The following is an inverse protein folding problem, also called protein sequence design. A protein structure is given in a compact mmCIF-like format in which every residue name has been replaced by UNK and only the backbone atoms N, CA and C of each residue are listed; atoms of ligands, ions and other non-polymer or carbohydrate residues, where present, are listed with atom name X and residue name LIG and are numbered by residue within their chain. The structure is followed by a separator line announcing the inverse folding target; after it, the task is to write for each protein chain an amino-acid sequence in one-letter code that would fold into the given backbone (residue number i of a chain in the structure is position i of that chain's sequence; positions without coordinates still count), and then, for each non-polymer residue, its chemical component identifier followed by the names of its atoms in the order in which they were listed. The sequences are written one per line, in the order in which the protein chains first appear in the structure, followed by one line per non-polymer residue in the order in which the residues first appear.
data_IF_523902319327
#
_entry.id   IF_523902319327
#
_cell.length_a   1.000
_cell.length_b   1.000
_cell.length_c   1.000
_cell.angle_alpha   90.00
_cell.angle_beta   90.00
_cell.angle_gamma   90.00
#
_symmetry.space_group_name_H-M   'P 1'
#
loop_
_entity.id
_entity.type
_entity.pdbx_description
1 polymer ?
#
# COMPACT_ATOMS: atom_id res chain seq x y z
N UNK A 1 -23.93 2.71 15.78
CA UNK A 1 -22.70 2.54 15.70
C UNK A 1 -21.69 3.30 14.88
N UNK A 2 -21.95 4.19 13.68
CA UNK A 2 -21.06 4.59 12.86
C UNK A 2 -21.08 6.24 13.84
N UNK A 3 -22.31 6.67 14.13
CA UNK A 3 -22.02 8.07 14.75
C UNK A 3 -21.14 8.12 16.44
N UNK A 4 -21.45 7.28 16.89
CA UNK A 4 -20.67 6.83 18.35
C UNK A 4 -19.00 6.60 17.83
N UNK A 5 -19.37 5.70 16.76
CA UNK A 5 -17.24 5.97 16.27
C UNK A 5 -17.05 7.48 15.88
N UNK A 6 -17.61 8.18 14.88
CA UNK A 6 -17.52 9.48 14.81
C UNK A 6 -17.29 10.45 15.89
N UNK A 7 -17.84 10.12 16.53
CA UNK A 7 -17.75 10.90 18.18
C UNK A 7 -16.32 10.49 18.72
N UNK A 8 -16.11 9.21 19.36
CA UNK A 8 -14.99 8.68 19.42
C UNK A 8 -14.11 8.84 18.96
N UNK A 9 -13.92 9.45 17.36
CA UNK A 9 -13.07 9.41 16.88
C UNK A 9 -12.51 11.00 17.27
N UNK A 10 -13.44 11.77 16.66
CA UNK A 10 -13.37 13.53 16.80
C UNK A 10 -12.80 13.66 18.64
N UNK A 11 -13.43 13.09 19.55
CA UNK A 11 -12.41 13.12 21.08
C UNK A 11 -11.32 12.43 20.95
N UNK A 12 -10.87 11.90 20.19
CA UNK A 12 -9.47 11.41 19.75
C UNK A 12 -8.38 12.31 19.12
N UNK A 13 -8.99 13.11 18.30
CA UNK A 13 -8.46 14.07 17.58
C UNK A 13 -7.08 14.66 18.06
N UNK A 14 -7.38 15.31 19.47
CA UNK A 14 -6.43 16.36 20.20
C UNK A 14 -4.87 15.69 20.37
N UNK A 15 -5.29 13.88 21.16
CA UNK A 15 -4.44 13.08 20.86
C UNK A 15 -4.00 12.70 19.71
N UNK A 16 -4.40 12.49 18.86
CA UNK A 16 -3.29 11.95 16.99
C UNK A 16 -2.86 13.14 16.62
N UNK A 17 -3.18 14.80 17.27
CA UNK A 17 -2.65 15.77 16.80
C UNK A 17 -1.34 15.85 17.56
N UNK A 18 -1.11 15.95 19.09
CA UNK A 18 -0.42 15.56 19.90
C UNK A 18 0.90 14.27 19.51
N UNK A 19 -0.10 13.40 19.02
CA UNK A 19 0.87 12.15 18.85
C UNK A 19 2.14 12.85 17.39
N UNK A 20 1.21 13.09 16.66
CA UNK A 20 1.66 13.96 15.05
C UNK A 20 2.66 14.75 14.98
N UNK A 21 2.50 16.15 16.29
CA UNK A 21 3.97 16.48 16.52
C UNK A 21 4.60 15.84 17.66
N UNK A 22 4.40 14.97 18.66
CA UNK A 22 5.43 14.50 19.32
C UNK A 22 6.45 13.31 17.66
N UNK A 23 6.01 13.36 16.69
CA UNK A 23 6.44 12.39 15.87
C UNK A 23 7.19 13.83 15.15
N UNK A 24 6.78 14.96 14.75
CA UNK A 24 7.35 15.60 14.14
C UNK A 24 8.94 16.32 14.41
N UNK A 25 9.05 16.20 15.62
CA UNK A 25 9.84 16.39 16.50
C UNK A 25 11.70 15.41 16.32
N UNK A 26 10.94 14.45 15.72
CA UNK A 26 11.88 13.29 14.83
C UNK A 26 11.95 13.63 13.23
N UNK A 27 11.00 13.34 12.47
CA UNK A 27 10.69 14.30 11.15
C UNK A 27 10.19 15.38 10.84
N UNK A 28 10.51 15.86 10.54
CA UNK A 28 9.91 17.65 10.31
C UNK A 28 8.51 17.49 9.12
N UNK A 29 8.65 16.27 8.07
CA UNK A 29 7.84 16.23 7.40
C UNK A 29 6.12 15.88 7.96
N UNK A 30 6.35 15.66 9.39
CA UNK A 30 4.90 14.93 9.78
C UNK A 30 4.22 16.00 10.24
N UNK A 31 4.62 17.79 10.37
CA UNK A 31 3.91 18.90 10.50
C UNK A 31 3.50 19.45 9.53
N UNK A 32 4.20 19.18 8.19
CA UNK A 32 4.10 19.94 7.38
C UNK A 32 2.55 19.56 6.17
N UNK A 33 1.86 20.00 5.67
CA UNK A 33 0.70 19.78 5.21
C UNK A 33 -0.48 19.22 5.87
N UNK A 34 -0.22 19.47 7.29
CA UNK A 34 -1.74 19.31 8.19
C UNK A 34 -2.83 19.32 7.83
N UNK A 35 -3.55 20.75 7.02
CA UNK A 35 -4.52 20.67 6.48
C UNK A 35 -5.29 20.31 5.66
N UNK A 36 -4.55 19.11 5.02
CA UNK A 36 -4.77 18.33 3.88
C UNK A 36 -5.04 17.30 5.26
N UNK A 37 -4.87 16.79 6.25
CA UNK A 37 -5.57 15.69 7.04
C UNK A 37 -7.03 16.27 7.41
N UNK A 38 -7.45 17.02 7.15
CA UNK A 38 -8.47 17.77 7.52
C UNK A 38 -9.56 18.28 6.33
N UNK A 39 -9.36 17.82 5.37
CA UNK A 39 -9.97 17.71 4.26
C UNK A 39 -9.81 18.88 3.43
N UNK A 40 -8.75 19.74 3.61
CA UNK A 40 -8.24 21.00 3.14
C UNK A 40 -7.35 20.54 1.79
N UNK A 41 -7.24 21.76 0.50
CA UNK A 41 -6.44 21.10 -0.50
C UNK A 41 -7.19 21.80 -1.57
N UNK A 42 -6.17 22.40 -2.65
CA UNK A 42 -6.69 22.74 -3.74
C UNK A 42 -8.20 22.16 -4.37
N UNK A 43 -9.13 22.74 -4.75
CA UNK A 43 -9.73 21.67 -5.89
C UNK A 43 -9.45 21.17 -7.13
N UNK A 44 -9.34 19.53 -7.05
CA UNK A 44 -9.08 19.35 -8.26
C UNK A 44 -10.02 19.59 -9.63
N UNK A 45 -10.07 19.82 -10.92
CA UNK A 45 -10.58 20.07 -12.03
C UNK A 45 -10.52 18.87 -12.74
N UNK A 46 -11.92 18.57 -13.44
CA UNK A 46 -12.00 16.79 -14.16
C UNK A 46 -12.07 16.36 -13.33
N UNK A 47 -12.72 15.08 -13.95
CA UNK A 47 -12.91 14.05 -13.39
C UNK A 47 -11.43 12.90 -12.81
N UNK A 48 -11.71 12.74 -11.51
CA UNK A 48 -10.19 11.65 -10.43
C UNK A 48 -10.95 10.65 -10.40
N UNK A 49 -9.93 9.78 -10.42
CA UNK A 49 -10.00 8.27 -9.47
C UNK A 49 -8.89 8.78 -8.49
N UNK A 50 -9.68 7.98 -7.10
CA UNK A 50 -9.19 8.20 -5.81
C UNK A 50 -8.33 7.20 -5.45
N UNK A 51 -6.91 6.79 -5.43
CA UNK A 51 -6.53 5.81 -5.25
C UNK A 51 -6.05 5.95 -3.61
N UNK A 52 -6.24 4.86 -2.59
CA UNK A 52 -6.13 5.24 -1.01
C UNK A 52 -5.15 3.97 -1.08
N UNK A 53 -3.80 4.39 -0.47
CA UNK A 53 -3.05 3.71 -0.10
C UNK A 53 -2.09 3.80 1.70
N UNK A 54 -2.07 3.59 2.34
CA UNK A 54 -1.53 4.05 3.74
C UNK A 54 -0.45 4.09 3.89
N UNK A 55 0.20 2.84 3.18
CA UNK A 55 1.79 2.55 3.50
C UNK A 55 2.70 2.59 2.12
N UNK A 56 3.88 2.61 2.84
CA UNK A 56 4.92 2.30 1.71
C UNK A 56 4.69 0.88 1.03
N UNK A 57 4.51 0.11 1.63
CA UNK A 57 4.61 -1.02 0.92
C UNK A 57 2.63 -0.90 0.31
N UNK A 58 1.68 -0.59 0.14
CA UNK A 58 0.94 -0.48 -0.37
C UNK A 58 1.15 0.67 -1.50
N UNK A 59 1.50 1.41 -1.68
CA UNK A 59 2.04 2.55 -2.35
C UNK A 59 2.42 1.51 -3.39
N UNK A 60 3.60 0.86 -3.45
CA UNK A 60 4.34 -0.13 -4.29
C UNK A 60 3.31 -1.22 -4.91
N UNK A 61 2.88 -1.81 -4.00
CA UNK A 61 1.75 -2.47 -4.81
C UNK A 61 0.85 -2.36 -5.76
N UNK A 62 0.53 -0.55 -5.40
CA UNK A 62 -0.37 0.25 -6.34
C UNK A 62 -0.07 0.50 -7.98
N UNK A 63 0.98 0.36 -7.77
CA UNK A 63 1.97 1.37 -8.95
C UNK A 63 1.64 0.59 -10.10
N UNK A 64 1.10 -0.89 -10.03
CA UNK A 64 1.32 -1.34 -11.66
C UNK A 64 -0.75 -1.10 -12.07
N UNK A 65 -1.23 -0.85 -10.89
CA UNK A 65 -2.83 -0.19 -10.98
C UNK A 65 -2.44 1.13 -11.29
N UNK A 66 -2.11 1.79 -10.90
CA UNK A 66 -2.06 3.64 -11.41
C UNK A 66 -1.67 3.51 -12.54
N UNK A 67 -0.12 2.67 -13.03
CA UNK A 67 0.05 3.01 -14.32
C UNK A 67 -1.16 2.11 -15.09
N UNK A 68 -1.83 1.38 -15.16
CA UNK A 68 -3.16 0.50 -16.34
C UNK A 68 -3.91 1.79 -16.19
N UNK A 69 -3.99 2.49 -15.27
CA UNK A 69 -5.22 3.71 -14.85
C UNK A 69 -5.44 4.95 -15.72
N UNK A 70 -3.84 4.94 -15.55
CA UNK A 70 -3.60 6.34 -16.20
C UNK A 70 -3.07 6.03 -17.71
N UNK A 71 -3.21 4.63 -18.41
CA UNK A 71 -3.21 4.64 -19.71
C UNK A 71 -4.60 4.38 -20.71
N UNK A 72 -5.64 3.27 -19.63
CA UNK A 72 -7.10 3.63 -19.52
C UNK A 72 -7.71 4.71 -19.54
N UNK A 73 -7.69 5.63 -18.81
CA UNK A 73 -8.34 7.20 -18.36
C UNK A 73 -7.43 8.05 -18.40
N UNK A 74 -7.27 7.97 -19.30
CA UNK A 74 -6.11 9.46 -19.98
C UNK A 74 -6.21 10.55 -19.41
N UNK A 75 -7.99 10.97 -19.29
CA UNK A 75 -8.47 12.38 -18.81
C UNK A 75 -8.32 12.35 -17.78
N UNK A 76 -8.45 11.06 -16.89
CA UNK A 76 -8.71 11.37 -15.42
C UNK A 76 -7.55 11.90 -15.01
N UNK A 77 -7.44 12.76 -13.45
CA UNK A 77 -6.70 13.03 -12.67
C UNK A 77 -6.35 11.43 -11.42
N UNK A 78 -5.21 10.79 -11.24
CA UNK A 78 -4.90 10.19 -10.11
C UNK A 78 -5.09 10.75 -8.93
N UNK A 79 -5.73 10.44 -7.94
CA UNK A 79 -5.34 11.23 -7.04
C UNK A 79 -5.10 10.09 -5.84
N UNK A 80 -4.35 10.00 -5.51
CA UNK A 80 -2.96 9.21 -4.56
C UNK A 80 -3.27 9.37 -2.73
N UNK A 81 -3.81 9.07 -1.67
CA UNK A 81 -3.55 9.07 -0.35
C UNK A 81 -2.73 8.24 0.44
N UNK A 82 -1.93 9.30 1.07
CA UNK A 82 -1.46 8.64 2.21
C UNK A 82 -1.44 8.36 3.66
N UNK A 83 -0.94 8.23 4.74
CA UNK A 83 -0.97 8.43 5.83
C UNK A 83 0.43 8.65 6.53
N UNK A 84 1.26 8.54 5.47
CA UNK A 84 2.85 8.61 5.96
C UNK A 84 3.93 9.33 5.09
N UNK A 85 4.59 10.55 5.48
CA UNK A 85 5.67 11.24 4.41
C UNK A 85 6.50 9.79 3.75
N UNK A 86 6.67 9.20 4.35
CA UNK A 86 7.59 7.81 3.25
C UNK A 86 6.53 7.67 2.45
N UNK A 87 5.46 7.54 2.69
CA UNK A 87 4.37 6.94 1.29
C UNK A 87 4.04 8.16 0.68
N UNK A 88 4.35 8.95 0.90
CA UNK A 88 3.96 10.43 -0.23
C UNK A 88 5.24 10.48 -0.95
N UNK A 89 6.78 10.32 -0.59
CA UNK A 89 7.79 10.26 -1.00
C UNK A 89 7.18 9.12 -2.41
N UNK A 90 7.17 7.99 -2.16
CA UNK A 90 7.20 6.61 -3.09
C UNK A 90 5.72 7.10 -4.12
N UNK A 91 4.57 7.85 -3.66
CA UNK A 91 3.58 8.24 -4.82
C UNK A 91 4.83 9.96 -5.60
N UNK A 92 5.90 10.46 -5.27
CA UNK A 92 6.31 11.21 -6.03
C UNK A 92 7.23 10.79 -6.69
N UNK A 93 7.65 9.35 -6.78
CA UNK A 93 8.24 8.59 -7.49
C UNK A 93 7.39 7.95 -9.06
N UNK A 94 5.98 8.24 -8.92
CA UNK A 94 5.14 7.49 -9.71
C UNK A 94 5.07 8.76 -10.95
N UNK A 95 5.15 8.35 -12.14
CA UNK A 95 5.61 9.59 -13.78
C UNK A 95 4.14 9.71 -14.20
N UNK A 96 3.56 10.93 -14.93
CA UNK A 96 2.36 11.18 -15.23
C UNK A 96 1.71 11.90 -14.57
N UNK A 97 0.07 11.93 -14.90
CA UNK A 97 -1.12 12.77 -13.81
C UNK A 97 -1.28 12.29 -12.37
N UNK A 98 0.02 12.43 -11.84
CA UNK A 98 -0.96 11.29 -10.47
C UNK A 98 -0.71 12.41 -9.28
N UNK A 99 -1.53 13.06 -8.55
CA UNK A 99 -1.55 13.96 -7.26
C UNK A 99 -1.36 13.65 -6.21
N UNK A 100 -1.01 13.94 -4.87
CA UNK A 100 -0.76 13.03 -3.90
C UNK A 100 -1.49 14.24 -2.59
N UNK A 101 -2.31 13.65 -1.64
CA UNK A 101 -2.78 14.29 -0.45
C UNK A 101 -2.44 13.32 0.82
N UNK A 102 -2.20 13.78 1.48
CA UNK A 102 -2.55 13.11 2.85
C UNK A 102 -4.01 12.98 3.01
N UNK A 103 -4.32 11.22 3.64
CA UNK A 103 -5.87 11.44 3.98
C UNK A 103 -6.41 11.81 5.00
N UNK A 104 -7.16 12.52 4.62
CA UNK A 104 -8.20 12.92 5.73
C UNK A 104 -8.26 11.84 6.82
N UNK A 105 -8.68 12.71 8.13
CA UNK A 105 -8.89 12.21 9.31
C UNK A 105 -10.99 11.55 8.98
N UNK A 106 -10.99 10.33 9.56
CA UNK A 106 -12.27 9.98 9.56
C UNK A 106 -13.38 10.23 9.92
N UNK A 107 -13.49 11.71 9.92
CA UNK A 107 -14.54 12.00 10.65
C UNK A 107 -15.88 12.76 9.48
N UNK A 108 -16.65 13.20 9.80
CA UNK A 108 -17.77 13.29 9.15
C UNK A 108 -17.49 14.56 8.06
N UNK A 109 -17.16 15.83 8.96
CA UNK A 109 -16.46 17.03 8.14
C UNK A 109 -15.17 17.03 7.64
N UNK A 110 -14.52 16.51 7.62
CA UNK A 110 -13.05 16.61 7.26
C UNK A 110 -13.15 15.08 5.90
N UNK A 111 -14.18 14.36 6.06
CA UNK A 111 -14.18 13.55 4.85
C UNK A 111 -14.90 13.98 3.68
N UNK A 112 -16.21 14.77 4.24
CA UNK A 112 -16.94 15.98 3.43
C UNK A 112 -16.26 16.75 2.68
N UNK A 113 -15.62 17.68 3.21
CA UNK A 113 -14.90 18.45 2.30
C UNK A 113 -13.04 18.08 2.11
N UNK A 114 -13.11 17.07 1.89
CA UNK A 114 -12.20 16.10 1.28
C UNK A 114 -12.84 16.06 -0.59
N UNK A 115 -13.76 14.90 -0.02
CA UNK A 115 -14.95 15.11 -1.51
C UNK A 115 -15.23 15.93 -2.35
N UNK A 116 -15.24 16.94 -1.52
CA UNK A 116 -16.09 18.49 -1.92
C UNK A 116 -15.42 18.65 -3.36
N UNK A 117 -13.29 18.42 -2.51
CA UNK A 117 -12.61 19.31 -3.25
C UNK A 117 -11.60 18.28 -4.39
N UNK A 118 -11.90 17.01 -4.21
CA UNK A 118 -11.28 16.09 -4.69
C UNK A 118 -12.14 15.57 -6.04
N UNK A 119 -13.52 15.84 -6.28
CA UNK A 119 -14.16 15.38 -7.22
C UNK A 119 -14.39 13.96 -7.87
N UNK A 120 -13.48 13.35 -6.83
CA UNK A 120 -13.46 11.91 -7.22
C UNK A 120 -14.80 11.15 -7.52
N UNK A 121 -14.80 10.33 -8.83
CA UNK A 121 -15.76 9.69 -9.52
C UNK A 121 -15.73 8.17 -8.87
N UNK A 122 -14.49 7.35 -8.51
CA UNK A 122 -14.29 6.53 -8.20
C UNK A 122 -13.18 6.38 -6.79
N UNK A 123 -13.48 5.36 -5.83
CA UNK A 123 -12.23 4.96 -4.63
C UNK A 123 -12.09 4.04 -5.01
N UNK A 124 -10.37 3.63 -4.86
CA UNK A 124 -9.93 2.28 -4.93
C UNK A 124 -9.25 2.37 -3.65
N UNK A 125 -9.36 1.23 -2.62
CA UNK A 125 -8.60 1.28 -1.40
C UNK A 125 -8.01 0.22 -1.53
N UNK A 126 -6.61 0.33 -1.22
CA UNK A 126 -5.79 -1.01 -1.64
C UNK A 126 -5.46 -1.91 0.21
N UNK A 127 -5.85 -2.94 -0.08
CA UNK A 127 -5.45 -3.96 1.02
C UNK A 127 -7.02 -4.04 2.14
N UNK A 128 -6.62 -3.56 3.67
CA UNK A 128 -7.94 -3.68 4.19
C UNK A 128 -7.93 -2.18 5.09
N UNK A 129 -8.03 -1.54 4.42
CA UNK A 129 -8.27 0.37 4.88
C UNK A 129 -10.29 0.55 5.11
N UNK A 130 -10.64 -0.35 6.05
CA UNK A 130 -11.93 0.36 5.99
C UNK A 130 -12.40 1.19 7.15
N UNK A 131 -12.87 2.20 6.37
CA UNK A 131 -12.95 3.66 7.11
C UNK A 131 -14.40 3.91 7.16
N UNK A 132 -15.40 3.75 8.16
CA UNK A 132 -16.46 4.02 8.32
C UNK A 132 -16.82 5.19 7.41
N UNK A 133 -16.17 6.28 8.10
CA UNK A 133 -16.94 7.87 7.61
C UNK A 133 -16.82 7.61 6.14
N UNK A 134 -15.30 7.68 5.45
CA UNK A 134 -15.14 7.61 4.25
C UNK A 134 -15.73 6.78 3.61
N UNK A 135 -16.02 5.80 3.78
CA UNK A 135 -17.42 4.72 3.22
C UNK A 135 -18.59 5.34 2.92
N UNK A 136 -19.29 5.43 3.84
CA UNK A 136 -20.48 6.18 4.17
C UNK A 136 -20.91 7.24 3.56
N UNK A 137 -19.54 8.51 3.37
CA UNK A 137 -19.98 9.51 2.46
C UNK A 137 -19.43 9.66 1.09
N UNK A 138 -18.82 8.24 0.87
CA UNK A 138 -18.42 8.07 -0.99
C UNK A 138 -19.76 7.59 -1.40
N UNK A 139 -20.81 6.37 -0.77
CA UNK A 139 -22.32 6.42 -0.93
C UNK A 139 -23.07 7.41 -1.45
N UNK A 140 -22.88 8.13 0.02
CA UNK A 140 -24.05 9.68 0.09
C UNK A 140 -23.84 10.47 -0.82
N UNK A 141 -22.40 10.41 -1.75
CA UNK A 141 -22.05 11.02 -2.90
C UNK A 141 -21.65 10.34 -4.46
N UNK A 142 -22.62 9.29 -4.26
CA UNK A 142 -22.66 8.29 -5.21
C UNK A 142 -21.44 7.85 -5.97
N UNK A 143 -20.32 7.78 -5.21
CA UNK A 143 -18.89 7.77 -5.79
C UNK A 143 -18.80 6.06 -5.71
N UNK A 144 -18.12 5.32 -6.67
CA UNK A 144 -18.09 3.51 -6.16
C UNK A 144 -17.14 3.79 -5.73
N UNK A 145 -17.15 2.36 -5.19
CA UNK A 145 -16.34 2.09 -3.78
C UNK A 145 -15.36 1.08 -4.01
N UNK A 146 -14.36 -0.07 -4.32
CA UNK A 146 -13.49 -0.62 -4.57
C UNK A 146 -12.96 -0.68 -3.58
N UNK A 147 -12.47 -2.46 -3.23
CA UNK A 147 -11.25 -2.95 -2.59
C UNK A 147 -10.40 -3.85 -3.28
N UNK A 148 -9.35 -3.24 -3.21
CA UNK A 148 -8.27 -4.20 -3.39
C UNK A 148 -7.55 -4.59 -3.34
N UNK A 149 -7.06 -5.96 -3.82
CA UNK A 149 -5.80 -6.95 -3.14
C UNK A 149 -5.84 -7.28 -1.64
N UNK A 150 -7.35 -7.01 -1.40
CA UNK A 150 -7.59 -7.28 0.18
C UNK A 150 -7.39 -8.57 0.57
N UNK A 151 -6.69 -8.49 1.57
CA UNK A 151 -6.68 -9.16 2.91
C UNK A 151 -6.46 -9.66 4.01
N UNK A 152 -7.75 -10.42 4.66
CA UNK A 152 -7.77 -10.50 5.99
C UNK A 152 -7.57 -11.24 6.35
N UNK A 153 -6.06 -11.24 7.48
CA UNK A 153 -5.60 -11.76 8.63
C UNK A 153 -6.67 -12.53 9.71
N UNK A 154 -6.65 -13.56 9.74
CA UNK A 154 -7.46 -14.14 11.10
C UNK A 154 -7.25 -13.20 12.19
N UNK A 155 -6.26 -12.89 12.67
CA UNK A 155 -6.08 -11.63 13.87
C UNK A 155 -6.95 -10.41 13.42
N UNK A 156 -6.59 -9.55 12.20
CA UNK A 156 -7.43 -8.70 11.72
C UNK A 156 -9.44 -8.73 12.01
N UNK A 157 -9.50 -10.00 11.48
CA UNK A 157 -10.81 -10.94 11.59
C UNK A 157 -11.50 -10.38 12.84
N UNK A 158 -10.44 -10.96 13.48
CA UNK A 158 -11.15 -10.87 14.85
C UNK A 158 -11.34 -9.52 15.52
N UNK A 159 -10.59 -8.97 15.15
CA UNK A 159 -10.34 -7.49 15.78
C UNK A 159 -11.35 -6.28 14.89
N UNK A 160 -12.08 -6.79 13.59
CA UNK A 160 -12.83 -6.28 13.29
C UNK A 160 -14.28 -6.98 13.77
N UNK A 161 -14.55 -8.02 14.30
CA UNK A 161 -15.70 -8.77 14.94
C UNK A 161 -16.17 -8.72 15.54
N UNK A 162 -15.21 -7.57 16.71
CA UNK A 162 -15.44 -7.27 17.92
C UNK A 162 -16.29 -5.96 17.88
N UNK A 163 -16.66 -5.23 16.53
CA UNK A 163 -17.62 -4.08 16.26
C UNK A 163 -18.23 -4.72 15.08
N UNK A 164 -19.12 -5.47 15.38
CA UNK A 164 -19.14 -6.38 13.63
C UNK A 164 -20.15 -5.35 13.11
N UNK A 165 -21.29 -4.91 13.92
CA UNK A 165 -22.32 -3.81 13.11
C UNK A 165 -21.48 -2.66 12.45
N UNK A 166 -20.63 -1.97 13.21
CA UNK A 166 -20.32 -0.94 12.94
C UNK A 166 -19.19 -1.80 11.47
N UNK A 167 -18.47 -2.34 11.41
CA UNK A 167 -17.81 -3.68 10.44
C UNK A 167 -18.69 -4.06 9.11
N UNK A 168 -19.61 -4.28 9.64
CA UNK A 168 -20.92 -5.14 8.50
C UNK A 168 -20.90 -3.56 7.27
N UNK A 169 -21.23 -2.88 8.06
CA UNK A 169 -22.23 -1.58 7.80
C UNK A 169 -21.11 -1.44 6.77
N UNK A 170 -19.96 -0.64 7.28
CA UNK A 170 -18.60 -0.03 6.57
C UNK A 170 -18.82 -1.04 5.66
N UNK A 171 -18.85 -2.35 5.07
CA UNK A 171 -18.27 -3.50 4.37
C UNK A 171 -19.24 -3.62 3.17
N UNK A 172 -20.50 -3.05 3.46
CA UNK A 172 -21.60 -3.06 2.56
C UNK A 172 -21.78 -1.82 1.86
N UNK A 173 -20.98 -0.77 1.92
CA UNK A 173 -21.02 0.53 1.35
C UNK A 173 -19.53 0.10 -0.07
N UNK A 174 -19.13 -0.89 -0.14
CA UNK A 174 -18.47 -1.40 -0.94
C UNK A 174 -18.87 -2.17 -2.33
N UNK A 175 -18.87 -1.37 -3.08
CA UNK A 175 -19.31 -1.41 -4.89
C UNK A 175 -18.56 -3.05 -5.07
N UNK A 176 -17.50 -2.90 -4.94
CA UNK A 176 -16.89 -3.90 -5.17
C UNK A 176 -15.59 -4.59 -4.05
N UNK A 177 -15.32 -5.99 -4.20
CA UNK A 177 -14.38 -6.17 -3.30
C UNK A 177 -13.69 -7.38 -4.00
N UNK A 178 -12.01 -7.13 -4.25
CA UNK A 178 -11.20 -7.76 -4.98
C UNK A 178 -10.32 -8.72 -3.76
N UNK A 179 -10.21 -9.83 -3.41
CA UNK A 179 -9.31 -10.17 -2.32
C UNK A 179 -8.21 -11.26 -2.94
N UNK A 180 -7.29 -11.43 -2.37
CA UNK A 180 -6.09 -12.47 -2.74
C UNK A 180 -6.02 -13.56 -2.98
N UNK A 181 -7.13 -14.48 -2.51
CA UNK A 181 -7.33 -15.85 -2.01
C UNK A 181 -8.92 -16.01 -1.62
N UNK A 182 -9.45 -17.32 -1.20
CA UNK A 182 -10.76 -17.77 -0.86
C UNK A 182 -10.56 -17.73 0.65
N UNK A 183 -9.53 -17.60 1.27
CA UNK A 183 -9.74 -17.60 3.09
C UNK A 183 -10.28 -16.51 3.20
N UNK A 184 -9.30 -14.96 2.62
CA UNK A 184 -9.52 -13.71 2.99
C UNK A 184 -10.93 -13.14 2.14
N UNK A 185 -11.70 -13.94 1.61
CA UNK A 185 -12.85 -13.84 1.02
C UNK A 185 -14.17 -14.11 2.12
N UNK A 186 -13.83 -15.54 2.82
CA UNK A 186 -14.93 -15.95 3.42
C UNK A 186 -14.54 -15.06 5.02
N UNK A 187 -13.60 -15.04 5.16
CA UNK A 187 -13.70 -13.74 6.13
C UNK A 187 -14.24 -12.54 6.18
N UNK A 188 -14.06 -12.06 4.85
CA UNK A 188 -14.78 -10.51 4.99
C UNK A 188 -16.26 -11.26 4.58
N UNK A 189 -16.56 -11.92 3.97
CA UNK A 189 -18.39 -12.18 3.78
C UNK A 189 -18.81 -12.59 5.25
N UNK A 190 -18.26 -13.55 6.07
CA UNK A 190 -18.24 -13.41 7.73
C UNK A 190 -18.58 -11.92 8.40
N UNK A 191 -17.48 -11.30 7.74
CA UNK A 191 -17.32 -9.59 8.76
C UNK A 191 -18.73 -8.95 7.94
N UNK A 192 -19.52 -9.24 7.11
CA UNK A 192 -21.01 -8.84 6.47
C UNK A 192 -20.39 -7.92 5.23
N UNK A 193 -19.09 -8.31 4.30
CA UNK A 193 -18.84 -8.19 2.94
C UNK A 193 -20.26 -8.87 2.34
N UNK A 194 -20.66 -8.11 1.17
CA UNK A 194 -21.79 -8.66 0.29
C UNK A 194 -20.73 -9.84 -0.53
N UNK A 195 -21.06 -11.27 -0.52
CA UNK A 195 -21.06 -12.27 -1.53
C UNK A 195 -20.84 -11.94 -2.73
N UNK A 196 -22.03 -11.32 -3.17
CA UNK A 196 -22.06 -11.31 -4.56
C UNK A 196 -21.51 -10.25 -5.59
N UNK A 197 -20.67 -9.56 -4.61
CA UNK A 197 -19.68 -8.66 -5.03
C UNK A 197 -18.10 -8.50 -4.59
N UNK A 198 -17.91 -9.64 -3.86
CA UNK A 198 -16.66 -10.04 -3.48
C UNK A 198 -16.03 -11.05 -4.28
N UNK A 199 -15.12 -10.68 -4.78
CA UNK A 199 -14.30 -11.44 -6.14
C UNK A 199 -12.82 -11.84 -5.39
N UNK A 200 -12.73 -13.45 -5.93
CA UNK A 200 -11.14 -13.90 -5.72
C UNK A 200 -9.97 -13.34 -6.85
N UNK A 201 -9.65 -12.83 -7.13
CA UNK A 201 -8.53 -12.01 -8.19
C UNK A 201 -6.90 -12.30 -8.42
N UNK A 202 -6.59 -12.82 -6.99
CA UNK A 202 -4.94 -12.82 -6.75
C UNK A 202 -4.42 -11.71 -5.87
N UNK A 203 -3.35 -11.91 -5.89
CA UNK A 203 -2.20 -10.61 -5.53
C UNK A 203 -1.53 -9.53 -6.64
N UNK A 204 -2.24 -8.41 -6.51
CA UNK A 204 -0.95 -7.47 -7.55
C UNK A 204 0.16 -7.74 -7.16
N UNK A 205 1.08 -8.26 -6.83
CA UNK A 205 2.19 -8.50 -6.48
C UNK A 205 3.04 -9.59 -7.53
N UNK A 206 1.58 -10.46 -8.04
CA UNK A 206 2.23 -11.00 -9.28
C UNK A 206 2.40 -10.52 -10.93
N UNK A 207 1.52 -9.05 -10.75
CA UNK A 207 1.22 -8.37 -11.51
C UNK A 207 2.62 -7.15 -12.17
N UNK A 208 3.83 -7.43 -11.18
CA UNK A 208 5.40 -7.30 -11.43
C UNK A 208 5.46 -7.33 -13.36
N UNK A 209 5.95 -6.36 -14.09
CA UNK A 209 6.47 -6.71 -15.26
C UNK A 209 8.05 -6.20 -15.02
N UNK A 210 8.73 -7.40 -15.56
CA UNK A 210 10.31 -6.86 -14.91
C UNK A 210 10.24 -5.44 -16.31
N UNK A 211 11.43 -4.97 -16.49
CA UNK A 211 11.49 -3.89 -17.00
C UNK A 211 11.83 -4.80 -18.79
N UNK A 212 11.80 -3.74 -19.64
CA UNK A 212 12.29 -4.32 -20.64
C UNK A 212 13.58 -4.62 -21.16
N UNK A 213 14.72 -4.04 -20.82
CA UNK A 213 15.64 -4.31 -20.59
C UNK A 213 16.63 -5.19 -19.94
N UNK A 214 15.73 -6.09 -18.91
CA UNK A 214 15.86 -6.52 -17.76
C UNK A 214 17.02 -7.85 -18.68
N UNK A 215 16.48 -8.68 -19.62
CA UNK A 215 17.79 -9.79 -20.73
C UNK A 215 18.44 -8.95 -20.46
N UNK A 216 18.57 -7.89 -21.58
CA UNK A 216 19.86 -7.42 -22.09
C UNK A 216 20.87 -6.91 -20.41
N UNK A 217 20.49 -5.83 -19.50
CA UNK A 217 21.50 -5.90 -18.19
C UNK A 217 21.24 -7.46 -17.95
N UNK A 218 20.47 -8.33 -17.53
CA UNK A 218 21.17 -9.63 -17.28
C UNK A 218 22.19 -10.00 -17.92
N UNK A 219 21.93 -9.88 -19.75
CA UNK A 219 23.63 -10.80 -20.15
C UNK A 219 24.55 -10.19 -19.69
N UNK A 220 24.43 -8.76 -19.91
CA UNK A 220 25.48 -8.08 -19.89
C UNK A 220 26.56 -8.41 -17.97
N UNK A 221 25.51 -8.87 -17.45
CA UNK A 221 25.94 -9.17 -15.71
C UNK A 221 26.58 -11.00 -16.13
N UNK A 222 25.59 -11.56 -16.62
CA UNK A 222 26.41 -12.79 -17.11
C UNK A 222 27.71 -12.69 -17.73
N UNK A 223 28.04 -12.07 -18.70
CA UNK A 223 28.81 -11.84 -19.44
C UNK A 223 30.55 -11.30 -18.43
N UNK A 224 29.87 -10.17 -17.65
CA UNK A 224 30.49 -10.08 -16.47
C UNK A 224 31.30 -10.92 -15.57
N UNK A 225 30.30 -11.87 -14.70
CA UNK A 225 30.61 -13.02 -13.98
C UNK A 225 31.03 -13.64 -14.52
N UNK A 226 30.93 -14.13 -15.96
CA UNK A 226 31.38 -15.43 -16.81
C UNK A 226 30.61 -16.14 -16.79
N UNK A 227 30.24 -16.82 -18.29
CA UNK A 227 28.72 -17.03 -18.68
C UNK A 227 28.92 -18.46 -17.81
N UNK A 228 29.95 -19.13 -18.07
CA UNK A 228 29.97 -20.83 -17.43
C UNK A 228 29.55 -20.63 -15.77
N UNK A 229 30.17 -19.26 -15.40
CA UNK A 229 30.38 -19.59 -13.59
C UNK A 229 29.11 -19.52 -13.19
N UNK A 230 29.34 -20.74 -12.32
CA UNK A 230 27.95 -21.13 -11.34
C UNK A 230 28.03 -19.91 -10.26
N UNK A 231 26.69 -19.42 -10.36
CA UNK A 231 26.53 -18.09 -9.53
C UNK A 231 25.14 -18.47 -8.74
N UNK A 232 25.39 -18.10 -7.10
CA UNK A 232 24.35 -18.44 -6.11
C UNK A 232 24.02 -17.32 -5.51
N UNK A 233 22.86 -16.79 -5.47
CA UNK A 233 22.07 -15.67 -5.54
C UNK A 233 21.34 -15.84 -4.09
N UNK A 234 21.76 -15.21 -2.67
CA UNK A 234 21.16 -14.92 -1.44
C UNK A 234 20.76 -13.84 -1.00
N UNK A 235 19.31 -13.36 -1.36
CA UNK A 235 18.77 -12.40 -1.38
C UNK A 235 17.66 -12.28 -0.49
N UNK A 236 18.10 -11.17 0.42
CA UNK A 236 16.88 -10.41 1.81
C UNK A 236 17.35 -11.02 2.58
N UNK A 237 18.51 -11.24 3.03
CA UNK A 237 18.97 -12.01 4.23
C UNK A 237 18.82 -11.03 5.45
N UNK A 238 18.73 -12.05 6.72
CA UNK A 238 18.71 -11.13 8.23
C UNK A 238 19.55 -11.37 8.92
N UNK A 239 19.97 -10.93 9.63
CA UNK A 239 21.01 -11.81 10.98
C UNK A 239 21.22 -12.50 11.20
N UNK A 240 21.72 -13.20 11.01
CA UNK A 240 22.61 -14.96 11.21
C UNK A 240 22.00 -15.57 10.44
N UNK A 241 21.02 -15.14 9.09
CA UNK A 241 21.12 -15.92 7.95
C UNK A 241 22.67 -15.75 7.30
N UNK A 242 23.28 -14.67 6.73
CA UNK A 242 24.48 -14.24 6.29
C UNK A 242 25.39 -15.58 6.90
N UNK A 243 25.92 -15.70 7.76
CA UNK A 243 27.17 -16.59 8.40
C UNK A 243 26.97 -17.65 7.85
N UNK A 244 25.34 -18.53 8.13
CA UNK A 244 25.18 -19.83 7.70
C UNK A 244 25.41 -20.39 5.83
N UNK A 245 24.77 -18.61 5.09
CA UNK A 245 25.16 -19.05 3.74
C UNK A 245 26.51 -18.88 3.71
N UNK A 246 27.66 -17.69 3.98
CA UNK A 246 29.12 -17.88 4.30
C UNK A 246 29.31 -19.56 4.38
N UNK A 247 29.32 -19.85 5.34
CA UNK A 247 29.63 -20.81 5.65
C UNK A 247 29.36 -22.28 4.59
N UNK A 248 27.96 -22.44 4.13
CA UNK A 248 27.83 -23.24 3.29
C UNK A 248 28.57 -23.17 1.82
N UNK A 249 28.72 -21.18 1.40
CA UNK A 249 29.50 -21.31 0.63
C UNK A 249 30.80 -21.62 0.47
N UNK A 250 31.50 -21.45 1.51
CA UNK A 250 32.63 -22.03 2.36
C UNK A 250 32.77 -22.97 1.15
N UNK A 251 32.00 -24.17 2.08
CA UNK A 251 31.76 -25.61 1.57
C UNK A 251 31.93 -25.88 0.20
N UNK A 252 30.97 -25.07 -0.45
CA UNK A 252 30.71 -25.15 -2.23
C UNK A 252 32.09 -25.04 -2.73
N UNK A 253 33.12 -24.10 -2.76
CA UNK A 253 33.69 -23.36 -3.31
C UNK A 253 35.08 -24.89 -3.16
N UNK A 254 35.21 -25.71 -2.10
CA UNK A 254 36.40 -26.75 -1.88
C UNK A 254 35.90 -27.64 -3.51
N UNK A 255 34.32 -27.89 -4.08
CA UNK A 255 34.03 -28.80 -5.07
C UNK A 255 33.89 -27.35 -6.32
N UNK A 256 33.32 -26.75 -6.13
CA UNK A 256 33.77 -25.45 -7.70
C UNK A 256 34.03 -24.06 -6.94
N UNK A 257 35.70 -23.88 -7.28
CA UNK A 257 36.07 -23.28 -6.70
C UNK A 257 36.25 -21.84 -7.37
N UNK A 258 35.35 -21.97 -8.53
CA UNK A 258 35.30 -20.82 -9.59
C UNK A 258 33.73 -20.37 -9.43
N UNK A 259 32.85 -20.67 -8.38
CA UNK A 259 31.57 -20.26 -7.79
C UNK A 259 31.48 -18.67 -7.56
N UNK A 260 30.36 -17.80 -7.87
CA UNK A 260 30.19 -16.67 -7.57
C UNK A 260 28.78 -16.77 -6.37
N UNK A 261 29.29 -15.79 -4.67
CA UNK A 261 28.06 -15.94 -4.37
C UNK A 261 27.59 -14.57 -4.52
N UNK A 262 26.33 -13.84 -4.51
CA UNK A 262 25.84 -12.95 -4.09
C UNK A 262 24.98 -12.57 -3.66
N UNK A 263 25.61 -11.95 -2.33
CA UNK A 263 25.09 -11.80 -0.88
C UNK A 263 24.26 -10.58 -1.22
N UNK A 264 23.09 -10.59 -0.98
CA UNK A 264 21.91 -8.99 -0.86
C UNK A 264 21.47 -9.22 0.28
N UNK A 265 21.78 -8.34 1.87
CA UNK A 265 21.27 -8.32 2.73
C UNK A 265 20.02 -7.68 2.43
N UNK A 266 18.54 -8.15 3.46
CA UNK A 266 17.74 -7.33 3.54
C UNK A 266 17.45 -5.53 4.29
N UNK A 267 18.73 -5.45 4.59
CA UNK A 267 19.05 -3.92 4.64
C UNK A 267 20.68 -3.52 4.41
N UNK A 268 20.26 -1.99 3.69
CA UNK A 268 21.49 -1.87 3.59
C UNK A 268 22.51 -1.63 3.98
N UNK A 269 22.19 -1.06 5.39
CA UNK A 269 23.58 -0.82 6.68
C UNK A 269 24.07 -2.00 6.46
N UNK A 270 23.89 -3.11 6.41
CA UNK A 270 25.08 -4.14 6.35
C UNK A 270 25.73 -4.74 5.50
N UNK A 271 25.57 -4.23 4.26
CA UNK A 271 26.14 -4.82 2.84
C UNK A 271 27.68 -4.72 3.52
N UNK A 272 28.19 -3.34 3.91
CA UNK A 272 29.64 -3.59 4.37
C UNK A 272 30.46 -4.57 4.96
N UNK A 273 29.08 -4.55 6.19
CA UNK A 273 29.53 -5.84 7.32
C UNK A 273 29.54 -7.31 6.70
N UNK A 274 29.23 -7.97 5.77
CA UNK A 274 29.09 -9.10 5.14
C UNK A 274 29.89 -9.24 4.25
N UNK A 275 30.43 -7.66 3.22
CA UNK A 275 30.95 -8.10 1.97
C UNK A 275 32.93 -8.84 2.21
N UNK A 276 32.87 -9.84 1.80
CA UNK A 276 33.79 -11.08 1.98
C UNK A 276 35.11 -9.88 1.09
#
# INVERSE_FOLDING_TARGET
MRILYSLLFTLLLPFILLRLYLRSRKSPAYRQRIPERFGFGTSISGPTIWVHAVSVGEVQAAKPLISRLQQQYPQHTILVTTMTPTGAERVADINGKVLHRYVPYDTPGCISRFLSRSKSSVLIVMETEIWPNMLHYCRKQHIATILVNARMSERSARGYARFAGLTASALQNFSQIAVQNRTDEERLIQLGANSATTHVTGSLKFDFKPPVDIQESARALREQWGVDRKVWIAASTHKGEDEIVLEAFAQLRKRLPEALLVLVPRHPERFNAVAA
#
